data_IF_633998799295
#
_entry.id   IF_633998799295
#
_cell.length_a   1.000
_cell.length_b   1.000
_cell.length_c   1.000
_cell.angle_alpha   90.00
_cell.angle_beta   90.00
_cell.angle_gamma   90.00
#
_symmetry.space_group_name_H-M   'P 1'
#
loop_
_entity.id
_entity.type
_entity.pdbx_description
1 polymer ?
#
# COMPACT_ATOMS: atom_id res chain seq x y z
N UNK A 1 12.36 23.59 -0.15
CA UNK A 1 13.48 23.34 -1.36
C UNK A 1 13.17 22.89 -2.55
N UNK A 2 12.92 23.17 -3.31
CA UNK A 2 13.07 22.51 -4.97
C UNK A 2 14.17 21.13 -5.03
N UNK A 3 13.66 19.84 -5.76
CA UNK A 3 14.18 18.91 -6.23
C UNK A 3 15.50 19.46 -6.76
N UNK A 4 15.69 20.52 -7.81
CA UNK A 4 16.60 20.81 -8.49
C UNK A 4 18.04 21.44 -7.67
N UNK A 5 17.43 22.12 -6.98
CA UNK A 5 18.35 22.70 -5.69
C UNK A 5 19.29 22.14 -4.76
N UNK A 6 18.11 20.58 -4.90
CA UNK A 6 18.98 19.40 -4.05
C UNK A 6 19.74 18.86 -4.53
N UNK A 7 19.25 18.38 -5.85
CA UNK A 7 20.60 18.11 -6.49
C UNK A 7 21.79 18.52 -6.91
N UNK A 8 21.59 20.12 -7.11
CA UNK A 8 23.11 20.51 -7.24
C UNK A 8 23.76 20.67 -6.07
N UNK A 9 22.98 20.64 -4.62
CA UNK A 9 23.74 20.77 -3.21
C UNK A 9 24.26 19.05 -3.33
N UNK A 10 24.05 17.97 -3.97
CA UNK A 10 24.30 17.06 -3.44
C UNK A 10 25.67 16.34 -4.50
N UNK A 11 25.53 17.01 -5.83
CA UNK A 11 26.55 17.10 -6.46
C UNK A 11 28.20 17.79 -6.02
N UNK A 12 28.01 18.61 -5.13
CA UNK A 12 28.73 19.56 -4.09
C UNK A 12 29.00 18.76 -3.16
N UNK A 13 28.61 17.36 -2.75
CA UNK A 13 29.14 16.65 -1.42
C UNK A 13 28.17 17.09 -0.62
N UNK A 14 27.44 17.91 -0.53
CA UNK A 14 26.40 18.35 0.64
C UNK A 14 25.64 16.68 0.80
N UNK A 15 26.09 16.56 2.58
CA UNK A 15 26.10 14.85 2.84
C UNK A 15 24.23 15.01 3.18
N UNK A 16 23.91 16.34 3.67
CA UNK A 16 22.08 16.28 4.06
C UNK A 16 21.39 16.05 2.80
N UNK A 17 21.65 16.76 1.26
CA UNK A 17 21.18 16.97 0.37
C UNK A 17 21.02 14.93 -0.44
N UNK A 18 22.43 14.79 -0.31
CA UNK A 18 22.81 13.68 -0.85
C UNK A 18 21.83 12.34 0.00
N UNK A 19 21.56 12.93 1.43
CA UNK A 19 21.10 11.57 2.06
C UNK A 19 18.95 11.80 1.83
N UNK A 20 19.13 13.29 2.02
CA UNK A 20 17.71 13.62 1.02
C UNK A 20 16.87 12.59 -0.14
N UNK A 21 18.54 12.42 -1.27
CA UNK A 21 17.97 12.25 -2.80
C UNK A 21 18.36 10.51 -2.29
N UNK A 22 18.84 9.87 -1.79
CA UNK A 22 19.29 8.41 -1.39
C UNK A 22 17.73 8.22 -0.72
N UNK A 23 17.29 8.94 0.37
CA UNK A 23 15.40 8.32 1.60
C UNK A 23 14.66 8.76 0.40
N UNK A 24 14.41 9.47 -0.54
CA UNK A 24 13.55 9.60 -1.26
C UNK A 24 13.59 8.19 -2.51
N UNK A 25 14.77 7.98 -2.65
CA UNK A 25 14.11 6.93 -3.88
C UNK A 25 14.34 5.69 -3.26
N UNK A 26 14.54 5.51 -1.87
CA UNK A 26 14.52 4.16 -1.16
C UNK A 26 12.99 4.01 -0.46
N UNK A 27 12.78 5.24 0.28
CA UNK A 27 11.24 5.11 0.52
C UNK A 27 10.43 3.79 0.21
N UNK A 28 10.09 3.51 -1.24
CA UNK A 28 9.37 2.48 -1.30
C UNK A 28 9.93 0.94 -1.03
N UNK A 29 11.43 0.59 -0.67
CA UNK A 29 11.78 -0.23 -0.40
C UNK A 29 12.17 -0.11 1.71
N UNK A 30 11.78 0.71 2.17
CA UNK A 30 11.68 0.87 3.55
C UNK A 30 13.20 1.17 3.99
N UNK A 31 13.91 1.54 3.68
CA UNK A 31 15.02 1.43 3.60
C UNK A 31 15.60 3.28 4.01
N UNK A 32 16.12 3.43 5.50
CA UNK A 32 16.57 4.60 5.23
C UNK A 32 18.07 4.90 5.46
N UNK A 33 18.20 6.17 4.64
CA UNK A 33 20.10 5.75 4.52
C UNK A 33 20.47 7.17 5.42
N UNK A 34 21.47 6.89 6.40
CA UNK A 34 22.55 7.45 6.95
C UNK A 34 23.92 8.13 6.23
N UNK A 35 24.33 9.55 6.27
CA UNK A 35 25.68 9.79 5.17
C UNK A 35 26.91 10.76 6.47
N UNK A 36 27.48 10.22 6.24
CA UNK A 36 28.66 10.88 6.86
C UNK A 36 29.95 11.17 5.98
N UNK A 37 30.37 12.06 6.02
CA UNK A 37 31.92 12.19 5.29
C UNK A 37 33.15 12.95 6.22
N UNK A 38 33.77 11.88 6.12
CA UNK A 38 35.06 12.42 7.57
C UNK A 38 36.22 12.29 6.25
N UNK A 39 36.75 13.50 6.31
CA UNK A 39 37.89 13.60 5.42
C UNK A 39 37.86 13.39 3.85
N UNK A 40 38.74 12.19 3.65
CA UNK A 40 38.06 11.67 2.01
C UNK A 40 37.24 10.21 2.23
N UNK A 41 36.56 10.00 3.34
CA UNK A 41 35.98 8.49 3.73
C UNK A 41 34.41 8.91 3.82
N UNK A 42 33.86 8.31 2.74
CA UNK A 42 32.30 8.33 3.13
C UNK A 42 31.67 6.92 3.32
N UNK A 43 30.90 7.24 4.70
CA UNK A 43 30.08 6.58 5.47
C UNK A 43 28.76 6.49 4.64
N UNK A 44 28.23 5.46 4.61
CA UNK A 44 26.41 5.11 4.18
C UNK A 44 26.14 3.87 4.91
N UNK A 45 25.36 4.43 5.96
CA UNK A 45 24.62 2.95 6.25
C UNK A 45 22.81 3.03 5.91
N UNK A 46 22.44 1.93 5.78
CA UNK A 46 21.27 1.85 5.21
C UNK A 46 20.40 0.97 6.21
N UNK A 47 19.05 1.05 6.88
CA UNK A 47 18.85 1.05 7.79
C UNK A 47 17.05 0.63 7.53
N UNK A 48 16.47 -0.64 7.72
CA UNK A 48 15.43 -0.98 7.55
C UNK A 48 15.13 -2.33 8.62
N UNK A 49 13.61 -2.68 9.16
CA UNK A 49 13.34 -3.66 9.87
C UNK A 49 13.61 -4.78 9.30
N UNK A 50 13.59 -5.04 7.87
CA UNK A 50 13.89 -6.38 7.27
C UNK A 50 15.33 -6.29 7.19
N UNK A 51 15.92 -7.39 6.54
CA UNK A 51 17.34 -7.67 6.12
C UNK A 51 17.82 -6.92 4.70
N UNK A 52 18.32 -6.47 4.59
CA UNK A 52 18.73 -5.19 3.66
C UNK A 52 19.77 -6.27 2.94
N UNK A 53 19.03 -6.52 1.08
CA UNK A 53 19.90 -7.51 0.68
C UNK A 53 21.25 -7.07 -0.30
N UNK A 54 22.56 -7.46 -0.01
CA UNK A 54 23.64 -6.89 0.28
C UNK A 54 24.35 -5.97 -1.39
N UNK A 55 24.17 -7.25 -1.96
CA UNK A 55 24.49 -6.97 -3.80
C UNK A 55 23.89 -5.46 -4.32
N UNK A 56 22.17 -5.88 -3.89
CA UNK A 56 21.16 -4.77 -4.39
C UNK A 56 21.84 -3.45 -3.76
N UNK A 57 22.11 -3.38 -2.38
CA UNK A 57 22.31 -1.65 -1.81
C UNK A 57 23.41 -1.13 -2.23
N UNK A 58 24.72 -2.21 -2.38
CA UNK A 58 26.05 -1.97 -2.58
C UNK A 58 25.66 -1.34 -3.88
N UNK A 59 25.25 -2.08 -4.90
CA UNK A 59 25.49 -1.85 -6.31
C UNK A 59 24.41 -0.17 -6.62
N UNK A 60 23.27 -0.17 -5.59
CA UNK A 60 22.51 1.19 -5.79
C UNK A 60 23.38 2.14 -4.94
N UNK A 61 24.58 1.84 -4.63
CA UNK A 61 25.19 2.95 -3.44
C UNK A 61 26.11 3.24 -4.89
N UNK A 62 27.04 2.43 -5.21
CA UNK A 62 27.81 2.58 -6.49
C UNK A 62 27.49 3.18 -7.72
N UNK A 63 26.14 3.17 -8.09
CA UNK A 63 25.77 3.79 -9.19
C UNK A 63 25.27 5.41 -8.81
N UNK A 64 24.47 5.55 -7.70
CA UNK A 64 24.50 7.16 -6.65
C UNK A 64 26.19 7.78 -7.22
N UNK A 65 26.77 7.21 -6.18
CA UNK A 65 28.57 7.85 -6.72
C UNK A 65 28.95 8.30 -7.55
N UNK A 66 28.96 7.44 -8.50
CA UNK A 66 28.96 7.37 -10.02
C UNK A 66 28.31 8.60 -10.79
N UNK A 67 26.92 8.80 -10.27
CA UNK A 67 25.74 9.50 -11.06
C UNK A 67 25.98 10.98 -10.52
N UNK A 68 26.60 11.23 -9.16
CA UNK A 68 26.87 12.79 -8.48
C UNK A 68 28.38 13.15 -8.76
N UNK A 69 29.34 12.09 -9.25
CA UNK A 69 30.25 12.56 -9.81
C UNK A 69 31.35 12.96 -8.50
N UNK A 70 31.18 12.27 -7.33
CA UNK A 70 31.94 12.47 -6.18
C UNK A 70 33.52 12.44 -6.04
N UNK A 71 33.99 13.86 -6.71
CA UNK A 71 35.74 13.35 -6.91
C UNK A 71 36.37 13.94 -5.43
N UNK A 72 35.41 14.30 -4.52
CA UNK A 72 36.40 14.46 -3.67
C UNK A 72 36.46 13.17 -2.16
N UNK A 73 35.67 12.10 -2.50
CA UNK A 73 35.97 10.86 -2.02
C UNK A 73 36.76 9.67 -2.97
N UNK A 74 37.07 9.31 -1.38
CA UNK A 74 38.10 7.92 -2.22
C UNK A 74 37.65 6.47 -1.85
N UNK A 75 37.21 6.68 -0.22
CA UNK A 75 36.80 5.22 -0.35
C UNK A 75 35.51 5.57 0.60
N UNK A 76 34.64 4.21 0.71
CA UNK A 76 33.20 4.04 0.62
C UNK A 76 32.84 3.05 1.31
N UNK A 77 32.63 2.89 2.76
CA UNK A 77 32.01 2.59 3.59
C UNK A 77 30.55 2.13 3.36
N UNK A 78 29.86 0.93 3.30
CA UNK A 78 28.47 0.84 3.11
C UNK A 78 28.03 -0.33 3.72
N UNK A 79 27.21 0.13 4.87
CA UNK A 79 27.07 -0.97 5.94
C UNK A 79 25.36 -1.36 6.11
N UNK A 80 24.52 -2.38 5.64
CA UNK A 80 23.63 -2.71 6.08
C UNK A 80 23.20 -3.17 7.78
N UNK A 81 21.84 -2.42 8.31
CA UNK A 81 21.56 -2.33 9.56
C UNK A 81 20.20 -2.75 9.68
N UNK A 82 19.61 -3.67 10.75
CA UNK A 82 18.81 -3.45 10.88
C UNK A 82 18.10 -2.91 12.16
N UNK A 83 16.97 -2.20 12.40
CA UNK A 83 16.69 -1.28 13.55
C UNK A 83 16.66 -1.84 14.62
N UNK A 84 17.04 -0.83 15.36
CA UNK A 84 17.97 -1.44 16.69
C UNK A 84 19.04 -2.23 17.19
N UNK A 85 19.47 -2.85 16.14
CA UNK A 85 20.66 -3.47 16.21
C UNK A 85 22.00 -2.55 16.47
N UNK A 86 22.58 -2.71 17.45
CA UNK A 86 23.86 -1.72 17.31
C UNK A 86 25.25 -1.83 16.49
N UNK A 87 24.94 -3.21 15.94
CA UNK A 87 26.27 -3.33 14.87
C UNK A 87 25.62 -3.76 13.39
N UNK A 88 26.45 -3.44 12.75
CA UNK A 88 25.92 -3.97 11.25
C UNK A 88 25.74 -5.24 10.71
N UNK A 89 24.90 -5.69 10.26
CA UNK A 89 24.81 -7.44 9.54
C UNK A 89 26.23 -7.50 8.73
N UNK A 90 26.27 -6.62 7.97
CA UNK A 90 27.21 -6.52 6.87
C UNK A 90 28.13 -5.05 6.62
N UNK A 91 29.07 -5.24 5.97
CA UNK A 91 29.78 -3.84 5.67
C UNK A 91 30.42 -3.97 4.22
N UNK A 92 30.35 -3.08 2.90
CA UNK A 92 31.25 -3.33 2.52
C UNK A 92 32.19 -2.10 1.97
N UNK A 93 33.50 -1.97 1.64
CA UNK A 93 34.10 -0.93 1.41
C UNK A 93 34.75 -1.18 -0.08
N UNK A 94 34.74 0.00 -0.26
CA UNK A 94 34.83 0.35 -2.19
C UNK A 94 35.83 1.24 -1.88
N UNK A 95 36.82 1.26 -2.88
CA UNK A 95 37.79 2.26 -3.24
C UNK A 95 37.66 2.67 -4.21
N UNK A 96 37.19 3.82 -4.51
CA UNK A 96 36.47 4.44 -5.99
C UNK A 96 37.96 4.57 -6.87
N UNK A 97 38.43 4.71 -6.22
CA UNK A 97 39.98 4.53 -7.51
C UNK A 97 40.31 3.10 -7.56
N UNK A 98 40.57 2.15 -7.07
CA UNK A 98 41.02 0.98 -7.89
C UNK A 98 39.27 0.15 -8.34
N UNK A 99 37.86 1.04 -8.28
CA UNK A 99 36.57 0.88 -8.99
C UNK A 99 36.95 1.21 -10.51
N UNK A 100 38.04 2.65 -10.73
CA UNK A 100 38.03 3.01 -12.20
C UNK A 100 39.22 2.69 -12.79
N UNK A 101 39.61 1.92 -12.01
CA UNK A 101 41.07 1.53 -12.64
C UNK A 101 40.69 -0.48 -13.03
N UNK A 102 39.69 -0.78 -12.55
CA UNK A 102 39.25 -2.46 -12.80
C UNK A 102 38.45 -2.43 -13.84
N UNK A 103 37.77 -1.36 -14.09
CA UNK A 103 36.35 -1.29 -15.37
C UNK A 103 37.57 -1.17 -16.60
N UNK A 104 39.17 -0.38 -16.37
CA UNK A 104 39.98 -0.32 -17.59
C UNK A 104 40.25 -1.49 -18.02
N UNK A 105 40.99 -2.45 -17.14
CA UNK A 105 41.21 -4.04 -17.04
C UNK A 105 40.74 -4.83 -17.78
N UNK A 106 39.45 -4.57 -17.27
CA UNK A 106 38.53 -5.59 -17.14
C UNK A 106 37.61 -5.93 -18.68
N UNK A 107 38.34 -5.12 -19.84
CA UNK A 107 37.61 -4.71 -21.56
C UNK A 107 38.65 -6.12 -22.26
N UNK A 108 39.18 -7.04 -21.67
CA UNK A 108 40.06 -8.06 -22.26
C UNK A 108 39.86 -9.36 -21.33
N UNK A 109 38.85 -10.17 -21.67
CA UNK A 109 38.61 -11.19 -21.17
C UNK A 109 37.26 -11.41 -20.31
N UNK A 110 36.10 -12.65 -20.94
CA UNK A 110 35.29 -12.75 -21.06
C UNK A 110 34.42 -13.13 -19.16
N UNK A 111 33.99 -12.42 -18.39
CA UNK A 111 32.81 -13.70 -17.93
C UNK A 111 31.37 -12.78 -17.83
N UNK A 112 30.67 -13.55 -18.29
CA UNK A 112 29.51 -13.23 -19.05
C UNK A 112 28.72 -12.63 -18.01
N UNK A 113 28.37 -12.08 -16.82
CA UNK A 113 27.57 -11.75 -16.33
C UNK A 113 27.09 -9.99 -16.33
N UNK A 114 28.00 -9.58 -17.48
CA UNK A 114 27.34 -7.86 -17.79
C UNK A 114 26.58 -8.01 -19.37
N UNK A 115 25.33 -8.19 -19.12
CA UNK A 115 24.79 -8.03 -20.31
C UNK A 115 23.18 -7.84 -19.44
N UNK A 116 22.60 -6.88 -19.13
CA UNK A 116 21.38 -5.90 -19.08
C UNK A 116 21.71 -4.64 -18.26
N UNK A 117 22.51 -4.19 -18.10
CA UNK A 117 22.39 -2.97 -17.01
C UNK A 117 23.61 -1.85 -18.22
N UNK A 118 23.74 -1.99 -19.35
CA UNK A 118 24.65 -0.34 -19.65
C UNK A 118 24.05 0.39 -20.84
N UNK A 119 23.49 1.65 -20.26
CA UNK A 119 23.69 2.78 -20.86
C UNK A 119 22.15 3.14 -21.49
N UNK A 120 21.78 5.20 -21.32
CA UNK A 120 20.95 5.60 -21.62
C UNK A 120 19.31 5.14 -21.81
N UNK A 121 18.84 4.13 -21.88
CA UNK A 121 17.43 3.77 -21.93
C UNK A 121 17.17 3.75 -20.79
N UNK A 122 17.43 2.82 -19.67
CA UNK A 122 17.08 3.09 -17.99
C UNK A 122 16.94 4.46 -17.50
N UNK A 123 18.00 5.47 -17.87
CA UNK A 123 17.24 6.90 -17.55
C UNK A 123 16.40 7.68 -18.55
N UNK A 124 15.81 7.34 -19.59
CA UNK A 124 14.82 7.47 -20.49
C UNK A 124 13.65 6.91 -19.76
N UNK A 125 14.12 6.19 -19.44
CA UNK A 125 12.81 5.00 -18.48
C UNK A 125 11.92 5.85 -17.57
N UNK A 126 12.83 6.11 -16.67
CA UNK A 126 12.72 6.91 -15.32
C UNK A 126 12.26 8.21 -15.11
N UNK A 127 12.69 9.07 -16.13
CA UNK A 127 11.47 10.28 -16.95
C UNK A 127 10.41 9.94 -17.34
N UNK A 128 10.88 9.11 -18.58
CA UNK A 128 9.09 8.61 -18.74
C UNK A 128 8.13 8.22 -17.69
N UNK A 129 8.93 7.90 -16.65
CA UNK A 129 7.70 7.65 -16.02
C UNK A 129 7.21 8.70 -14.81
N UNK A 130 7.86 9.87 -15.33
CA UNK A 130 7.11 10.85 -14.23
C UNK A 130 5.34 10.98 -14.76
N UNK A 131 5.27 10.99 -15.84
CA UNK A 131 4.17 11.41 -16.47
C UNK A 131 3.01 9.58 -16.53
N UNK A 132 3.43 8.74 -16.66
CA UNK A 132 3.03 7.36 -16.42
C UNK A 132 2.87 7.00 -14.92
N UNK A 133 3.99 7.21 -13.74
CA UNK A 133 3.62 7.25 -12.54
C UNK A 133 2.64 8.09 -12.21
N UNK A 134 2.36 9.46 -12.97
CA UNK A 134 1.08 10.03 -12.09
C UNK A 134 -0.31 9.85 -13.05
N UNK A 135 -0.37 8.90 -14.29
CA UNK A 135 -1.01 8.66 -14.71
C UNK A 135 -1.48 7.10 -14.11
N UNK A 136 -1.16 6.05 -13.34
CA UNK A 136 -1.23 5.15 -12.68
C UNK A 136 -1.08 5.74 -11.55
N UNK A 137 -0.62 6.09 -10.69
CA UNK A 137 -1.25 7.22 -9.07
C UNK A 137 -2.52 7.79 -9.74
N UNK A 138 -2.65 8.69 -10.66
CA UNK A 138 -4.25 9.02 -10.70
C UNK A 138 -5.08 8.22 -11.52
N UNK A 139 -4.94 7.22 -11.94
CA UNK A 139 -5.54 6.23 -12.43
C UNK A 139 -5.95 5.15 -11.11
N UNK A 140 -4.63 4.83 -10.37
CA UNK A 140 -4.93 3.71 -9.29
C UNK A 140 -5.22 4.80 -8.33
N UNK A 141 -5.82 6.31 -7.94
CA UNK A 141 -5.88 6.87 -6.74
C UNK A 141 -7.25 7.28 -7.33
N UNK A 142 -7.57 7.45 -8.50
CA UNK A 142 -8.89 7.65 -9.17
C UNK A 142 -9.63 5.98 -8.80
N UNK A 143 -9.07 4.94 -9.29
CA UNK A 143 -9.33 3.20 -9.24
C UNK A 143 -9.75 2.95 -7.46
N UNK A 144 -8.51 3.64 -6.64
CA UNK A 144 -9.02 3.97 -4.98
C UNK A 144 -10.10 4.35 -4.63
N UNK A 145 -10.24 5.77 -5.25
CA UNK A 145 -11.28 6.61 -4.92
C UNK A 145 -12.70 5.61 -5.15
N UNK A 146 -12.75 5.27 -6.68
CA UNK A 146 -13.51 5.05 -7.24
C UNK A 146 -13.92 3.30 -6.37
N UNK A 147 -12.88 2.76 -5.74
CA UNK A 147 -13.37 1.37 -5.21
C UNK A 147 -13.61 1.64 -4.26
N UNK A 148 -13.32 2.85 -3.46
CA UNK A 148 -13.36 3.01 -1.87
C UNK A 148 -14.91 3.17 -1.71
N UNK A 149 -15.28 4.39 -2.97
CA UNK A 149 -16.70 4.93 -3.42
C UNK A 149 -17.49 3.85 -3.51
N UNK A 150 -17.20 3.04 -4.31
CA UNK A 150 -17.77 1.68 -5.20
C UNK A 150 -18.11 0.27 -4.03
N UNK A 151 -17.39 -0.17 -2.77
CA UNK A 151 -16.81 -1.15 -2.07
C UNK A 151 -17.11 -0.89 -0.67
N UNK A 152 -16.76 0.89 -0.56
CA UNK A 152 -17.80 0.87 1.31
C UNK A 152 -19.11 0.48 1.37
N UNK A 153 -19.73 0.19 0.35
CA UNK A 153 -20.85 -0.75 0.65
C UNK A 153 -21.14 -1.61 -0.72
N UNK A 154 -20.36 -2.72 -0.29
CA UNK A 154 -21.36 -4.14 0.09
C UNK A 154 -22.15 -4.35 1.45
N UNK A 155 -23.72 -3.68 0.87
CA UNK A 155 -24.39 -4.13 2.24
C UNK A 155 -24.10 -5.33 2.58
N UNK A 156 -24.00 -5.65 3.53
CA UNK A 156 -23.63 -7.30 4.74
C UNK A 156 -25.46 -7.48 4.38
N UNK A 157 -25.76 -7.98 3.29
CA UNK A 157 -26.81 -8.40 2.54
C UNK A 157 -27.63 -8.87 3.73
N UNK A 158 -28.88 -9.09 4.56
CA UNK A 158 -29.34 -9.50 5.53
C UNK A 158 -30.16 -10.49 4.90
N UNK A 159 -30.20 -11.57 5.13
CA UNK A 159 -31.06 -12.54 4.55
C UNK A 159 -32.20 -12.28 5.32
N UNK A 160 -33.26 -11.88 4.53
CA UNK A 160 -34.88 -11.88 5.71
C UNK A 160 -35.08 -13.21 5.31
N UNK A 161 -36.17 -13.52 6.38
CA UNK A 161 -37.10 -14.21 6.50
C UNK A 161 -38.66 -13.90 6.66
N UNK A 162 -39.28 -14.46 5.89
CA UNK A 162 -40.69 -13.89 5.53
C UNK A 162 -42.05 -14.79 6.46
N UNK A 163 -42.58 -13.89 7.03
CA UNK A 163 -44.13 -15.00 7.57
C UNK A 163 -44.95 -14.21 7.43
N UNK A 164 -46.29 -15.03 6.77
CA UNK A 164 -47.59 -15.29 6.52
C UNK A 164 -48.52 -15.13 7.84
N UNK A 165 -49.57 -14.35 8.62
CA UNK A 165 -50.36 -14.24 9.61
C UNK A 165 -51.26 -13.70 9.46
N UNK A 166 -52.48 -13.83 9.66
CA UNK A 166 -53.99 -13.35 9.60
C UNK A 166 -54.77 -13.62 11.42
N UNK A 167 -55.26 -12.03 11.46
CA UNK A 167 -55.83 -11.81 12.71
C UNK A 167 -57.20 -11.16 12.44
N UNK A 168 -58.36 -11.78 13.38
CA UNK A 168 -59.40 -10.88 13.41
C UNK A 168 -59.34 -9.27 13.87
N UNK A 169 -59.92 -8.51 13.31
CA UNK A 169 -59.94 -7.33 13.91
C UNK A 169 -59.47 -6.51 15.38
N UNK A 170 -60.49 -7.86 16.11
CA UNK A 170 -60.05 -7.29 18.09
C UNK A 170 -58.88 -8.02 18.30
N UNK A 171 -58.27 -8.97 17.94
CA UNK A 171 -56.86 -9.36 18.33
C UNK A 171 -55.75 -8.33 17.48
N UNK A 172 -56.07 -8.05 16.71
CA UNK A 172 -55.13 -7.13 15.93
C UNK A 172 -53.81 -6.61 17.20
N UNK A 173 -54.37 -5.57 17.94
CA UNK A 173 -53.11 -4.87 18.93
C UNK A 173 -52.29 -6.08 19.26
N UNK A 174 -53.42 -7.09 20.09
CA UNK A 174 -52.32 -8.36 20.95
C UNK A 174 -51.49 -9.22 20.10
N UNK A 175 -51.57 -9.05 18.76
CA UNK A 175 -51.08 -10.10 18.01
C UNK A 175 -49.91 -9.16 17.47
N UNK A 176 -49.70 -8.26 16.96
CA UNK A 176 -48.89 -7.09 16.28
C UNK A 176 -47.49 -6.91 17.47
N UNK A 177 -48.05 -6.56 18.50
CA UNK A 177 -47.30 -6.55 19.72
C UNK A 177 -46.56 -7.96 20.03
N UNK A 178 -46.90 -8.67 20.07
CA UNK A 178 -46.57 -10.04 20.27
C UNK A 178 -45.45 -10.53 19.47
N UNK A 179 -45.93 -10.77 18.54
CA UNK A 179 -45.24 -10.29 16.78
C UNK A 179 -43.42 -9.82 17.17
N UNK A 180 -44.03 -8.64 17.18
CA UNK A 180 -43.07 -7.84 17.49
C UNK A 180 -42.03 -7.81 18.81
N UNK A 181 -42.38 -7.88 19.56
CA UNK A 181 -41.66 -9.10 20.74
C UNK A 181 -40.93 -10.18 20.54
N UNK A 182 -41.32 -11.09 19.27
CA UNK A 182 -40.36 -11.94 18.90
C UNK A 182 -39.42 -11.54 17.37
N UNK A 183 -39.24 -10.09 17.51
CA UNK A 183 -38.26 -9.64 16.37
C UNK A 183 -39.33 -9.22 14.91
N UNK A 184 -40.12 -9.68 14.96
CA UNK A 184 -40.55 -9.46 13.61
C UNK A 184 -41.24 -8.18 13.69
N UNK A 185 -41.24 -7.61 12.05
CA UNK A 185 -41.37 -6.42 11.44
C UNK A 185 -42.44 -6.38 10.68
N UNK A 186 -43.72 -5.73 10.40
CA UNK A 186 -44.80 -5.53 9.97
C UNK A 186 -44.08 -5.17 8.09
N UNK A 187 -43.99 -5.82 7.28
CA UNK A 187 -43.93 -5.54 6.08
C UNK A 187 -45.43 -4.63 5.55
N UNK A 188 -46.35 -5.47 5.75
CA UNK A 188 -48.10 -5.35 4.81
C UNK A 188 -49.02 -5.58 5.66
N UNK A 189 -49.65 -5.00 5.07
CA UNK A 189 -51.23 -5.64 5.84
C UNK A 189 -52.17 -4.83 5.12
N UNK A 190 -53.36 -6.03 4.91
CA UNK A 190 -54.61 -5.33 4.00
C UNK A 190 -55.84 -6.01 4.93
N UNK A 191 -56.57 -5.50 5.08
CA UNK A 191 -57.88 -5.60 6.06
C UNK A 191 -58.94 -6.19 4.86
N UNK A 192 -59.38 -7.20 5.04
CA UNK A 192 -60.47 -7.99 4.08
C UNK A 192 -61.98 -7.84 5.23
N UNK A 193 -62.98 -7.70 4.65
CA UNK A 193 -64.13 -7.83 5.21
C UNK A 193 -64.63 -9.08 4.67
N UNK A 194 -65.11 -10.14 5.69
CA UNK A 194 -65.38 -11.54 5.84
C UNK A 194 -66.52 -11.76 6.57
N UNK A 195 -67.85 -12.52 6.05
CA UNK A 195 -69.54 -12.46 6.15
C UNK A 195 -70.04 -12.08 5.89
N UNK A 196 -71.69 -12.43 5.47
CA UNK A 196 -72.80 -11.50 5.13
C UNK A 196 -72.77 -10.18 5.75
N UNK A 197 -74.06 -9.64 5.18
CA UNK A 197 -74.08 -8.12 5.72
C UNK A 197 -74.02 -7.85 7.34
N UNK A 198 -74.62 -9.12 8.01
CA UNK A 198 -75.11 -8.71 9.17
C UNK A 198 -73.80 -9.30 10.44
N UNK A 199 -72.85 -9.84 9.46
CA UNK A 199 -71.65 -10.32 10.64
C UNK A 199 -70.39 -10.29 9.93
N UNK A 200 -70.46 -9.02 9.34
CA UNK A 200 -68.91 -8.59 8.52
C UNK A 200 -67.91 -8.33 9.76
N UNK A 201 -67.03 -9.48 9.45
CA UNK A 201 -65.71 -9.13 10.77
C UNK A 201 -64.64 -8.56 9.92
N UNK A 202 -63.84 -7.73 10.33
CA UNK A 202 -62.58 -7.61 9.62
C UNK A 202 -61.10 -8.44 9.73
N UNK A 203 -60.69 -8.93 8.76
CA UNK A 203 -59.76 -9.77 9.00
C UNK A 203 -58.24 -9.44 8.74
N UNK A 204 -57.83 -8.99 9.70
CA UNK A 204 -56.07 -9.09 8.47
C UNK A 204 -55.78 -9.49 8.05
N UNK A 205 -54.75 -9.04 7.27
CA UNK A 205 -53.62 -10.33 6.51
C UNK A 205 -52.54 -10.05 6.03
N UNK A 206 -51.59 -9.94 7.01
CA UNK A 206 -49.88 -9.61 7.57
C UNK A 206 -48.90 -9.89 7.20
N UNK A 207 -48.12 -8.92 6.41
CA UNK A 207 -46.88 -10.22 5.72
C UNK A 207 -45.63 -9.39 6.98
N UNK A 208 -44.61 -10.35 7.56
CA UNK A 208 -43.82 -9.83 7.98
C UNK A 208 -42.44 -10.21 7.68
N UNK A 209 -41.53 -9.14 7.93
CA UNK A 209 -40.18 -9.78 7.67
C UNK A 209 -39.32 -9.70 9.30
N UNK A 210 -38.12 -10.64 9.01
CA UNK A 210 -37.11 -10.30 10.22
C UNK A 210 -35.39 -10.77 9.69
N UNK A 211 -34.56 -10.78 10.20
CA UNK A 211 -33.29 -11.15 10.07
C UNK A 211 -33.49 -12.52 9.88
N UNK A 212 -32.98 -13.34 9.16
CA UNK A 212 -32.53 -15.45 9.36
C UNK A 212 -31.37 -14.84 10.10
N UNK A 213 -31.56 -15.60 11.56
CA UNK A 213 -30.80 -16.53 12.24
C UNK A 213 -29.82 -17.24 11.70
N UNK A 214 -28.08 -16.95 11.88
CA UNK A 214 -27.15 -18.56 11.68
C UNK A 214 -27.44 -19.40 12.27
N UNK A 215 -27.77 -20.15 11.83
CA UNK A 215 -28.26 -21.56 12.36
C UNK A 215 -26.68 -21.75 12.99
N UNK A 216 -26.42 -22.10 14.32
CA UNK A 216 -25.15 -22.78 14.33
C UNK A 216 -25.01 -23.91 14.22
N UNK A 217 -24.71 -24.84 13.49
CA UNK A 217 -24.14 -26.37 13.05
C UNK A 217 -23.86 -26.68 14.33
N UNK A 218 -23.97 -27.83 14.97
CA UNK A 218 -23.48 -27.97 16.43
C UNK A 218 -22.81 -29.97 16.04
#
# INVERSE_FOLDING_TARGET
>A
MTTQNILELAKQGNTQAITTLMNKALETKEITVQISITGRSMTIVGESQANIEQSFFVNYVRQTIKELKLSTVKTVYIKGQITDTKNPIWTQIIDLKDEILAQNDAQNGQSNFVSQFNNSQVFNILIQFREIINTIFLGGILGILFFNLFWEQQPKTVEWEYKTESFEDAMFNSSINRIGQQGWELVFARRALTGGDYSRRGIYECIFKRPKQKISEK
#
